data_IF_576727229066
#
_entry.id   IF_576727229066
#
_cell.length_a   1.000
_cell.length_b   1.000
_cell.length_c   1.000
_cell.angle_alpha   90.00
_cell.angle_beta   90.00
_cell.angle_gamma   90.00
#
_symmetry.space_group_name_H-M   'P 1'
#
loop_
_entity.id
_entity.type
_entity.pdbx_description
1 polymer ?
#
# COMPACT_ATOMS: atom_id res chain seq x y z
N UNK A 1 17.43 20.00 12.21
CA UNK A 1 16.88 18.61 12.47
C UNK A 1 17.41 17.38 11.43
N UNK A 2 18.14 16.68 12.38
CA UNK A 2 18.50 15.50 11.33
C UNK A 2 17.33 14.75 10.59
N UNK A 3 17.76 14.11 9.30
CA UNK A 3 16.49 13.04 9.25
C UNK A 3 15.78 12.20 9.85
N UNK A 4 16.92 11.47 10.64
CA UNK A 4 16.68 10.32 11.63
C UNK A 4 15.37 10.62 12.97
N UNK A 5 16.30 12.12 13.68
CA UNK A 5 15.38 12.90 14.25
C UNK A 5 14.24 12.84 14.24
N UNK A 6 13.31 13.66 13.24
CA UNK A 6 12.30 13.61 12.91
C UNK A 6 11.46 12.45 12.31
N UNK A 7 12.20 11.12 12.11
CA UNK A 7 11.05 10.23 12.01
C UNK A 7 10.97 9.79 13.39
N UNK A 8 12.24 9.42 13.77
CA UNK A 8 11.58 9.15 15.44
C UNK A 8 11.04 9.87 16.02
N UNK A 9 10.47 11.19 16.07
CA UNK A 9 9.61 11.95 16.39
C UNK A 9 8.55 11.67 16.24
N UNK A 10 8.25 11.27 14.52
CA UNK A 10 6.94 11.13 14.36
C UNK A 10 6.21 9.69 14.19
N UNK A 11 7.06 8.70 14.35
CA UNK A 11 6.73 7.44 14.28
C UNK A 11 5.55 7.04 15.48
N UNK A 12 5.90 7.02 16.54
CA UNK A 12 5.02 7.42 18.09
C UNK A 12 3.62 7.68 17.73
N UNK A 13 3.39 8.73 17.32
CA UNK A 13 2.42 9.59 17.16
C UNK A 13 1.57 8.48 15.77
N UNK A 14 2.09 8.51 14.93
CA UNK A 14 1.76 8.21 13.74
C UNK A 14 1.34 6.67 13.70
N UNK A 15 1.53 5.49 14.71
CA UNK A 15 1.52 4.29 15.08
C UNK A 15 -0.17 4.40 15.78
N UNK A 16 0.01 5.39 16.92
CA UNK A 16 -1.07 5.30 17.75
C UNK A 16 -2.42 5.91 17.04
N UNK A 17 -2.20 6.88 15.37
CA UNK A 17 -3.26 7.18 14.93
C UNK A 17 -3.62 5.96 14.12
N UNK A 18 -2.80 5.27 13.53
CA UNK A 18 -3.02 3.70 12.51
C UNK A 18 -3.40 2.71 13.32
N UNK A 19 -3.27 2.86 14.49
CA UNK A 19 -4.11 2.06 15.42
C UNK A 19 -5.63 2.49 15.74
N UNK A 20 -6.15 3.69 15.91
CA UNK A 20 -7.32 4.17 15.77
C UNK A 20 -7.73 4.33 14.96
N UNK A 21 -7.39 4.41 13.27
CA UNK A 21 -8.02 4.11 12.25
C UNK A 21 -8.10 2.93 12.09
N UNK A 22 -7.25 2.07 12.10
CA UNK A 22 -7.58 0.44 12.12
C UNK A 22 -8.75 0.07 13.15
N UNK A 23 -8.92 0.65 13.94
CA UNK A 23 -9.83 0.11 15.11
C UNK A 23 -11.36 0.77 14.82
N UNK A 24 -11.33 1.95 13.88
CA UNK A 24 -12.70 2.52 13.52
C UNK A 24 -13.18 1.70 12.38
N UNK A 25 -12.09 1.78 11.63
CA UNK A 25 -12.52 1.15 9.79
C UNK A 25 -12.81 -0.05 10.13
N UNK A 26 -12.37 -0.95 10.57
CA UNK A 26 -12.64 -2.71 11.14
C UNK A 26 -14.08 -2.53 12.24
N UNK A 27 -14.59 -1.73 12.85
CA UNK A 27 -15.84 -1.41 13.56
C UNK A 27 -17.11 -1.22 12.60
N UNK A 28 -16.55 -0.98 11.21
CA UNK A 28 -17.53 -0.46 10.36
C UNK A 28 -17.99 -2.19 9.32
N UNK A 29 -19.34 -2.46 9.63
CA UNK A 29 -19.46 -3.50 9.28
C UNK A 29 -19.70 -3.30 7.54
N UNK A 30 -19.43 -4.95 7.09
CA UNK A 30 -19.52 -4.99 5.52
C UNK A 30 -20.79 -5.09 5.39
N UNK A 31 -21.57 -5.12 4.40
CA UNK A 31 -23.08 -5.21 3.68
C UNK A 31 -23.53 -6.19 3.04
N UNK A 32 -23.84 -7.27 3.29
CA UNK A 32 -24.49 -8.33 2.35
C UNK A 32 -25.62 -8.07 1.73
N UNK A 33 -25.77 -7.39 0.15
CA UNK A 33 -26.98 -7.22 -0.66
C UNK A 33 -28.30 -8.06 -0.90
N UNK A 34 -27.70 -9.36 -1.08
CA UNK A 34 -28.08 -10.67 -1.38
C UNK A 34 -27.10 -11.97 -2.31
N UNK A 35 -27.89 -12.54 -2.91
CA UNK A 35 -27.12 -13.72 -3.61
C UNK A 35 -27.18 -13.51 -5.12
N UNK A 36 -26.56 -13.97 -5.71
CA UNK A 36 -26.18 -14.68 -7.22
C UNK A 36 -25.84 -15.27 -7.35
N UNK A 37 -27.24 -16.35 -7.52
CA UNK A 37 -26.59 -17.91 -7.36
C UNK A 37 -26.20 -18.27 -5.97
N UNK A 38 -25.22 -19.10 -5.97
CA UNK A 38 -24.05 -19.69 -4.70
C UNK A 38 -23.43 -18.12 -4.20
N UNK A 39 -23.14 -17.41 -4.65
CA UNK A 39 -22.62 -16.15 -4.70
C UNK A 39 -22.98 -15.07 -3.60
N UNK A 40 -22.56 -15.26 -2.73
CA UNK A 40 -22.94 -14.09 -1.75
C UNK A 40 -22.28 -12.69 -2.54
N UNK A 41 -23.03 -11.61 -2.42
CA UNK A 41 -22.84 -10.00 -2.87
C UNK A 41 -22.77 -8.84 -1.77
N UNK A 42 -21.76 -9.07 -0.97
CA UNK A 42 -21.25 -8.11 -0.08
C UNK A 42 -19.85 -7.41 -0.36
N UNK A 43 -20.00 -5.74 0.69
CA UNK A 43 -19.14 -4.85 0.43
C UNK A 43 -17.69 -5.14 0.53
N UNK A 44 -17.49 -6.24 1.23
CA UNK A 44 -15.98 -6.50 1.48
C UNK A 44 -15.10 -7.11 0.13
N UNK A 45 -16.18 -7.67 -1.01
CA UNK A 45 -15.62 -8.46 -2.02
C UNK A 45 -15.75 -7.38 -2.94
N UNK A 46 -14.39 -6.83 -3.16
CA UNK A 46 -14.11 -5.59 -4.08
C UNK A 46 -14.13 -6.09 -5.42
N UNK A 47 -13.72 -7.39 -6.31
CA UNK A 47 -13.84 -7.80 -7.17
C UNK A 47 -15.43 -7.37 -7.84
N UNK A 48 -16.24 -8.18 -6.65
CA UNK A 48 -17.57 -8.60 -7.03
C UNK A 48 -18.12 -6.38 -7.56
N UNK A 49 -18.01 -5.69 -6.64
CA UNK A 49 -18.29 -4.43 -6.40
C UNK A 49 -17.60 -3.75 -7.63
N UNK A 50 -16.86 -4.01 -8.27
CA UNK A 50 -16.09 -3.49 -9.17
C UNK A 50 -16.63 -3.96 -10.29
N UNK A 51 -16.63 -4.99 -10.24
CA UNK A 51 -17.51 -5.77 -11.70
C UNK A 51 -19.01 -5.33 -11.69
N UNK A 52 -19.79 -5.01 -10.64
CA UNK A 52 -20.94 -4.79 -10.37
C UNK A 52 -20.93 -3.01 -11.04
N UNK A 53 -19.76 -2.52 -11.18
CA UNK A 53 -19.73 -0.86 -11.39
C UNK A 53 -19.50 -0.79 -12.59
N UNK A 54 -18.97 -1.96 -13.06
CA UNK A 54 -18.77 -1.75 -14.51
C UNK A 54 -20.06 -2.17 -15.59
N UNK A 55 -20.55 -3.53 -14.86
CA UNK A 55 -22.29 -3.84 -15.60
C UNK A 55 -22.63 -2.55 -15.67
N UNK A 56 -23.45 -2.01 -14.52
CA UNK A 56 -23.62 -0.52 -15.13
C UNK A 56 -23.49 0.52 -15.22
N UNK A 57 -22.00 1.00 -15.74
CA UNK A 57 -21.77 1.67 -16.64
C UNK A 57 -21.89 1.29 -18.37
N UNK A 58 -21.78 -0.09 -18.51
CA UNK A 58 -22.03 -1.08 -19.82
C UNK A 58 -23.11 -0.11 -20.42
N UNK A 59 -24.19 -0.94 -19.42
CA UNK A 59 -25.84 -0.58 -19.37
C UNK A 59 -26.28 0.71 -19.95
N UNK A 60 -24.98 1.75 -18.59
CA UNK A 60 -25.83 3.45 -19.24
C UNK A 60 -25.35 3.88 -20.21
N UNK A 61 -24.21 3.20 -20.99
CA UNK A 61 -23.45 3.88 -22.16
C UNK A 61 -23.87 2.70 -23.35
N UNK A 62 -24.81 2.02 -23.43
CA UNK A 62 -25.39 0.94 -24.32
C UNK A 62 -24.67 0.27 -24.71
N UNK A 63 -23.87 -0.05 -23.98
CA UNK A 63 -22.57 -1.22 -24.22
C UNK A 63 -23.28 -2.64 -24.15
N UNK A 64 -23.68 -2.59 -23.49
CA UNK A 64 -24.57 -4.14 -23.00
C UNK A 64 -25.86 -3.91 -23.15
N UNK A 65 -26.85 -4.92 -23.50
CA UNK A 65 -28.06 -4.66 -23.20
C UNK A 65 -29.01 -5.34 -22.38
N UNK A 66 -29.82 -4.96 -21.63
CA UNK A 66 -30.51 -5.59 -20.81
C UNK A 66 -30.88 -6.86 -20.52
N UNK A 67 -31.64 -7.35 -22.02
CA UNK A 67 -31.86 -8.82 -22.58
C UNK A 67 -30.88 -9.39 -22.55
N UNK A 68 -29.68 -9.05 -22.24
CA UNK A 68 -28.57 -10.09 -22.57
C UNK A 68 -28.24 -10.73 -21.12
N UNK A 69 -28.72 -10.34 -20.49
CA UNK A 69 -28.80 -10.62 -18.67
C UNK A 69 -29.53 -11.64 -18.46
N UNK A 70 -29.27 -12.89 -17.64
CA UNK A 70 -30.11 -14.02 -17.22
C UNK A 70 -30.71 -13.16 -15.95
N UNK A 71 -32.02 -13.26 -15.64
CA UNK A 71 -32.78 -12.57 -14.71
C UNK A 71 -32.28 -11.03 -14.77
N UNK A 72 -32.75 -10.46 -15.77
CA UNK A 72 -31.92 -8.78 -15.49
C UNK A 72 -32.07 -8.22 -14.38
N UNK A 73 -33.43 -7.96 -14.21
CA UNK A 73 -33.88 -7.01 -13.69
C UNK A 73 -33.30 -7.45 -11.68
N UNK A 74 -33.71 -8.49 -11.17
CA UNK A 74 -32.67 -8.70 -10.23
C UNK A 74 -31.29 -8.86 -9.76
N UNK A 75 -30.97 -9.20 -11.17
CA UNK A 75 -29.48 -8.93 -11.14
C UNK A 75 -28.80 -7.40 -11.04
N UNK A 76 -29.89 -6.69 -12.11
CA UNK A 76 -29.59 -5.10 -11.84
C UNK A 76 -30.08 -4.34 -10.81
N UNK A 77 -30.69 -4.88 -10.19
CA UNK A 77 -31.34 -4.39 -8.48
C UNK A 77 -30.34 -4.75 -7.42
N UNK A 78 -29.37 -5.43 -8.17
CA UNK A 78 -28.56 -6.36 -6.63
C UNK A 78 -27.13 -5.36 -7.23
N UNK A 79 -27.15 -5.44 -8.54
CA UNK A 79 -25.67 -4.65 -8.82
C UNK A 79 -26.12 -3.43 -8.51
N UNK A 80 -26.60 -2.38 -7.96
CA UNK A 80 -27.03 -0.98 -7.59
C UNK A 80 -27.07 -0.91 -6.41
N UNK A 81 -27.75 -2.32 -5.33
CA UNK A 81 -27.86 -2.08 -3.55
C UNK A 81 -26.30 -2.29 -3.33
N UNK A 82 -25.22 -3.31 -4.31
CA UNK A 82 -23.83 -3.29 -3.83
C UNK A 82 -22.91 -2.22 -3.96
N UNK A 83 -23.49 -1.93 -5.58
CA UNK A 83 -22.33 -0.10 -5.62
C UNK A 83 -22.68 0.76 -4.51
N UNK A 84 -23.88 0.77 -4.30
CA UNK A 84 -24.45 1.93 -3.41
C UNK A 84 -23.95 1.81 -2.02
N UNK A 85 -24.27 0.59 -1.31
CA UNK A 85 -23.31 -0.28 -0.05
C UNK A 85 -21.98 -0.03 -0.19
N UNK A 86 -21.37 0.07 -1.01
CA UNK A 86 -19.97 0.13 -1.22
C UNK A 86 -19.95 1.70 -1.19
N UNK A 87 -20.25 2.93 -1.83
CA UNK A 87 -19.96 3.76 -1.84
C UNK A 87 -20.51 4.19 -0.49
N UNK A 88 -21.72 4.47 0.39
CA UNK A 88 -21.88 4.61 1.47
C UNK A 88 -20.68 4.28 2.58
N UNK A 89 -20.33 3.25 2.51
CA UNK A 89 -19.24 2.76 3.13
C UNK A 89 -17.89 2.92 2.64
N UNK A 90 -17.31 3.32 1.87
CA UNK A 90 -16.42 4.22 1.63
C UNK A 90 -16.40 6.05 2.04
N UNK A 91 -17.67 6.30 1.84
CA UNK A 91 -17.80 7.58 2.22
C UNK A 91 -17.77 7.95 3.71
N UNK A 92 -18.28 6.78 4.54
CA UNK A 92 -17.83 6.34 5.86
C UNK A 92 -16.12 6.45 6.18
N UNK A 93 -15.47 5.31 5.45
CA UNK A 93 -14.21 5.49 5.37
C UNK A 93 -13.85 7.05 5.31
N UNK A 94 -14.17 7.57 4.07
CA UNK A 94 -13.40 8.66 4.12
C UNK A 94 -13.40 9.92 5.56
N UNK A 95 -14.75 9.53 5.61
CA UNK A 95 -15.11 10.75 6.94
C UNK A 95 -14.26 10.23 8.67
N UNK A 96 -13.54 9.14 8.30
CA UNK A 96 -13.21 8.33 9.79
C UNK A 96 -11.64 9.11 9.45
N UNK A 97 -11.06 8.48 8.06
CA UNK A 97 -10.17 9.39 7.81
C UNK A 97 -9.77 10.94 7.80
N UNK A 98 -10.41 11.42 7.57
CA UNK A 98 -10.62 13.00 7.58
C UNK A 98 -11.13 13.51 9.04
N UNK A 99 -11.51 13.18 9.64
CA UNK A 99 -11.94 13.44 11.47
C UNK A 99 -11.06 12.96 12.09
N UNK A 100 -9.83 11.88 11.77
CA UNK A 100 -8.76 11.80 12.78
C UNK A 100 -7.51 12.43 12.15
N UNK A 101 -7.63 13.16 10.84
CA UNK A 101 -6.13 13.76 10.22
C UNK A 101 -5.16 12.68 9.85
N UNK A 102 -5.71 11.30 9.15
CA UNK A 102 -4.70 10.19 8.86
C UNK A 102 -4.25 10.82 7.72
N UNK A 103 -5.29 10.92 6.49
CA UNK A 103 -4.58 10.96 5.05
C UNK A 103 -3.57 12.41 5.33
N UNK A 104 -3.05 13.19 6.33
CA UNK A 104 -1.94 14.02 6.19
C UNK A 104 -0.73 13.28 6.64
N UNK A 105 -1.35 12.69 8.21
CA UNK A 105 -0.05 12.06 8.57
C UNK A 105 0.51 10.82 7.45
N UNK A 106 -0.76 10.28 6.80
CA UNK A 106 0.10 8.99 5.63
C UNK A 106 0.42 9.82 4.92
N UNK A 107 0.21 10.36 4.24
CA UNK A 107 1.50 11.30 2.71
C UNK A 107 2.43 11.65 3.44
N UNK A 108 2.29 12.06 4.91
CA UNK A 108 3.58 12.72 5.47
C UNK A 108 4.55 11.00 5.89
N UNK A 109 3.94 10.52 6.18
CA UNK A 109 4.71 8.98 6.86
C UNK A 109 5.33 8.16 4.98
N UNK A 110 4.63 8.77 4.45
CA UNK A 110 4.85 8.06 2.68
C UNK A 110 6.29 9.00 2.60
N UNK A 111 5.90 10.08 2.67
CA UNK A 111 7.72 11.40 2.34
C UNK A 111 8.58 11.05 3.19
N UNK A 112 8.73 10.97 4.34
CA UNK A 112 9.41 10.60 5.40
C UNK A 112 10.44 8.93 4.75
N UNK A 113 8.97 7.67 4.49
CA UNK A 113 9.78 6.93 4.21
C UNK A 113 10.71 7.04 3.06
N UNK A 114 10.11 7.83 1.92
CA UNK A 114 10.79 7.83 0.20
C UNK A 114 11.95 8.55 0.81
N UNK A 115 12.13 9.52 1.55
CA UNK A 115 13.31 10.58 1.75
C UNK A 115 14.55 9.38 2.34
N UNK A 116 14.01 8.45 3.59
CA UNK A 116 14.56 7.89 4.04
C UNK A 116 15.67 6.83 2.98
N UNK A 117 14.47 6.14 2.06
CA UNK A 117 14.97 5.63 1.34
C UNK A 117 16.05 5.76 0.54
N UNK A 118 15.35 6.66 -0.37
CA UNK A 118 16.27 7.64 -1.22
C UNK A 118 17.87 8.21 -0.44
N UNK A 119 17.57 8.10 0.83
CA UNK A 119 18.89 8.39 1.21
C UNK A 119 19.74 7.53 1.59
N UNK A 120 19.10 6.21 2.16
CA UNK A 120 19.60 4.99 2.38
C UNK A 120 20.58 4.51 0.45
N UNK A 121 19.71 4.95 -0.29
CA UNK A 121 19.94 3.98 -1.48
C UNK A 121 21.09 5.06 -1.92
N UNK A 122 21.26 6.17 -1.70
CA UNK A 122 22.84 7.12 -1.84
C UNK A 122 24.04 6.83 -1.46
N UNK A 123 23.73 6.19 -0.01
CA UNK A 123 24.63 5.86 0.67
C UNK A 123 25.23 4.33 0.44
N UNK A 124 24.60 3.94 -0.12
CA UNK A 124 24.95 2.59 -1.29
C UNK A 124 26.07 2.38 -2.54
N UNK A 125 25.84 3.29 -2.99
CA UNK A 125 26.24 3.90 -4.45
C UNK A 125 27.55 4.80 -3.88
N UNK A 126 27.89 5.27 -2.53
CA UNK A 126 29.21 5.92 -2.24
C UNK A 126 30.21 4.82 -1.46
N UNK A 127 31.18 5.04 -2.03
CA UNK A 127 32.89 4.30 -1.60
C UNK A 127 32.11 3.94 -0.08
N UNK A 128 32.91 3.09 0.58
CA UNK A 128 32.79 2.90 1.80
C UNK A 128 34.18 3.10 2.68
N UNK A 129 34.24 3.90 3.47
CA UNK A 129 35.56 4.14 3.44
C UNK A 129 36.14 3.52 5.09
N UNK A 130 35.38 2.95 5.85
CA UNK A 130 35.89 1.88 6.74
C UNK A 130 35.18 0.32 6.87
N UNK A 131 35.92 -0.28 7.47
CA UNK A 131 34.99 -1.59 7.80
C UNK A 131 33.56 -2.05 8.03
N UNK A 132 33.20 -1.12 9.65
CA UNK A 132 32.04 -0.39 10.11
C UNK A 132 31.07 -0.16 8.64
N UNK A 133 31.38 0.71 7.85
CA UNK A 133 30.49 1.10 6.93
C UNK A 133 30.33 0.47 5.49
N UNK A 134 31.48 -0.65 5.47
CA UNK A 134 31.13 -1.90 4.54
C UNK A 134 29.94 -3.03 5.29
N UNK A 135 30.40 -3.26 6.74
CA UNK A 135 29.78 -4.24 7.31
C UNK A 135 27.99 -3.24 7.31
N UNK A 136 27.79 -2.18 7.91
CA UNK A 136 26.32 -1.95 7.45
C UNK A 136 25.66 -2.22 6.03
N UNK A 137 26.34 -1.63 4.67
CA UNK A 137 25.95 -2.32 3.64
C UNK A 137 25.97 -3.61 3.32
N UNK A 138 26.40 -4.05 3.38
CA UNK A 138 26.43 -5.61 3.81
C UNK A 138 24.92 -6.29 4.36
N UNK A 139 24.95 -5.91 5.71
CA UNK A 139 24.06 -5.91 6.70
C UNK A 139 22.34 -5.73 6.22
N UNK A 140 22.53 -4.22 5.50
CA UNK A 140 21.31 -4.00 4.82
C UNK A 140 21.15 -4.35 3.11
N UNK A 141 21.77 -5.03 2.58
CA UNK A 141 21.65 -5.49 1.27
C UNK A 141 21.12 -7.40 1.73
N UNK A 142 21.55 -8.04 2.96
CA UNK A 142 21.18 -8.80 3.39
C UNK A 142 20.14 -8.69 4.18
N UNK A 143 19.63 -8.20 5.30
CA UNK A 143 18.07 -7.69 5.64
C UNK A 143 17.11 -7.74 4.36
N UNK A 144 17.47 -6.93 3.41
CA UNK A 144 16.45 -6.82 2.48
C UNK A 144 16.19 -8.23 1.67
N UNK A 145 16.88 -9.56 2.21
CA UNK A 145 16.70 -10.67 0.94
C UNK A 145 15.57 -10.97 1.32
N UNK A 146 14.90 -10.68 2.47
CA UNK A 146 13.02 -11.42 2.66
C UNK A 146 12.19 -10.69 1.64
N UNK A 147 12.49 -9.42 1.18
CA UNK A 147 11.80 -8.22 0.74
C UNK A 147 12.61 -8.17 -0.82
N UNK A 148 12.49 -9.30 -1.64
CA UNK A 148 12.87 -8.56 -3.06
C UNK A 148 14.32 -8.46 -3.05
N UNK A 149 15.29 -9.80 -3.49
CA UNK A 149 16.79 -9.53 -4.21
C UNK A 149 16.52 -8.86 -5.22
N UNK A 150 15.55 -8.87 -6.21
CA UNK A 150 15.54 -8.23 -7.30
C UNK A 150 15.77 -6.92 -7.67
N UNK A 151 14.98 -6.12 -6.43
CA UNK A 151 15.17 -4.41 -6.87
C UNK A 151 16.41 -3.95 -6.39
N UNK A 152 17.83 -4.33 -6.34
CA UNK A 152 19.42 -3.67 -6.02
C UNK A 152 19.81 -3.43 -7.38
N UNK A 153 19.80 -1.83 -7.16
CA UNK A 153 20.05 -1.68 -8.76
C UNK A 153 22.11 -2.49 -8.60
N UNK A 154 22.49 -2.65 -10.20
CA UNK A 154 23.60 -3.23 -9.76
C UNK A 154 24.89 -2.16 -9.89
N UNK A 155 24.44 -0.88 -10.12
CA UNK A 155 25.15 -0.06 -9.35
C UNK A 155 25.67 -0.31 -7.93
N UNK A 156 24.65 -0.40 -7.20
CA UNK A 156 24.98 -0.47 -5.29
C UNK A 156 25.65 -1.82 -5.08
N UNK A 157 25.26 -2.93 -6.09
CA UNK A 157 25.75 -4.46 -5.75
C UNK A 157 27.43 -4.29 -5.97
N UNK A 158 27.66 -3.28 -7.36
CA UNK A 158 29.17 -3.46 -7.85
C UNK A 158 29.96 -2.69 -6.77
N UNK A 159 29.59 -1.61 -6.63
CA UNK A 159 29.82 -0.72 -5.02
C UNK A 159 30.22 -1.01 -4.20
N UNK A 160 29.11 -2.21 -3.36
CA UNK A 160 29.64 -2.64 -2.31
C UNK A 160 30.43 -3.86 -2.03
N UNK A 161 30.83 -4.50 -3.47
CA UNK A 161 31.83 -5.43 -4.14
C UNK A 161 33.31 -4.85 -4.43
N UNK A 162 33.33 -3.60 -4.91
CA UNK A 162 34.21 -2.55 -4.88
C UNK A 162 35.06 -2.54 -3.79
N UNK A 163 33.85 -1.82 -2.64
CA UNK A 163 34.30 -1.75 -1.02
C UNK A 163 35.16 -2.68 -0.36
N UNK A 164 34.30 -4.00 -0.66
CA UNK A 164 34.60 -5.39 -0.52
C UNK A 164 36.39 -5.99 -0.25
N UNK A 165 36.47 -5.39 -1.57
CA UNK A 165 38.00 -5.40 -2.19
C UNK A 165 38.76 -4.46 -1.28
N UNK A 166 38.50 -3.40 -1.54
CA UNK A 166 39.34 -2.25 -0.86
C UNK A 166 39.44 -2.33 0.40
N UNK A 167 38.66 -2.86 1.15
CA UNK A 167 39.21 -2.72 2.56
C UNK A 167 38.95 -4.10 3.39
N UNK A 168 38.92 -4.73 2.66
CA UNK A 168 39.51 -6.20 2.90
C UNK A 168 41.35 -6.64 2.35
N UNK A 169 41.76 -6.04 1.43
CA UNK A 169 42.48 -6.36 0.08
C UNK A 169 43.52 -5.52 0.99
N UNK A 170 43.46 -3.98 1.54
CA UNK A 170 44.46 -3.50 2.35
C UNK A 170 44.72 -4.03 3.64
N UNK A 171 43.93 -5.16 4.20
CA UNK A 171 44.11 -5.84 5.32
C UNK A 171 45.46 -7.21 5.36
N UNK A 172 46.22 -6.70 3.87
CA UNK A 172 47.33 -7.43 4.20
C UNK A 172 48.69 -6.80 3.54
#
# INVERSE_FOLDING_TARGET
MKPKEASDAFTPGFLKLLEEYSRQTEALPHVVVGYSGPIELATHDQWQVTRSRRRLADVAEGRCRLDDIPDVQERFRLDRLLVQAADERQAQLDAIRDRLGYGEADDKADKLGDREHETRWALMEIPAPTLPALLWKLEYLLASADAQTGSWSDQAIAQTVADMRHVLGEAR
#
